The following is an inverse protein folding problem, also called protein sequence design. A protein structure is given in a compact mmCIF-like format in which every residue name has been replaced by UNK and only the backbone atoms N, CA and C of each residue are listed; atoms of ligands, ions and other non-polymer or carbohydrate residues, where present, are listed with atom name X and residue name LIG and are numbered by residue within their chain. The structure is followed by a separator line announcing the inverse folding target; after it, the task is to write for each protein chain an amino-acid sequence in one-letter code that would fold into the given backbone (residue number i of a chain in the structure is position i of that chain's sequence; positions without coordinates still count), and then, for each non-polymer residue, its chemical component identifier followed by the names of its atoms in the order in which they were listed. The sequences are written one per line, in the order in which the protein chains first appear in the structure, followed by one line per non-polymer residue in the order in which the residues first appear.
data_IF_134011297536
#
_entry.id   IF_134011297536
#
_cell.length_a   1.000
_cell.length_b   1.000
_cell.length_c   1.000
_cell.angle_alpha   90.00
_cell.angle_beta   90.00
_cell.angle_gamma   90.00
#
_symmetry.space_group_name_H-M   'P 1'
#
loop_
_entity.id
_entity.type
_entity.pdbx_description
1 polymer ?
#
# COMPACT_ATOMS: atom_id res chain seq x y z
N UNK A 1 -17.31 46.73 -14.45
CA UNK A 1 -16.15 46.73 -13.79
C UNK A 1 -15.62 44.91 -14.21
N UNK A 2 -15.17 44.28 -15.62
CA UNK A 2 -15.30 43.13 -15.59
C UNK A 2 -13.51 42.62 -15.00
N UNK A 3 -13.64 42.25 -13.84
CA UNK A 3 -12.46 41.24 -13.39
C UNK A 3 -12.10 40.10 -14.24
N UNK A 4 -11.00 40.69 -14.64
CA UNK A 4 -10.67 39.40 -15.75
C UNK A 4 -9.67 38.78 -15.06
N UNK A 5 -10.09 37.62 -15.30
CA UNK A 5 -9.65 36.63 -14.39
C UNK A 5 -7.98 36.48 -15.28
N UNK A 6 -6.74 36.04 -14.77
CA UNK A 6 -6.09 35.54 -15.53
C UNK A 6 -5.96 34.65 -15.93
N UNK A 7 -6.10 33.68 -16.99
CA UNK A 7 -6.35 32.32 -17.23
C UNK A 7 -4.62 31.82 -16.94
N UNK A 8 -4.50 31.29 -15.80
CA UNK A 8 -3.00 30.53 -15.82
C UNK A 8 -3.16 29.59 -16.33
N UNK A 9 -2.04 29.55 -17.53
CA UNK A 9 -1.23 28.36 -18.15
C UNK A 9 -0.73 27.49 -17.60
N UNK A 10 -1.52 26.46 -17.54
CA UNK A 10 -0.93 24.83 -16.95
C UNK A 10 0.34 24.37 -17.56
N UNK A 11 1.76 24.13 -16.99
CA UNK A 11 2.79 23.35 -17.98
C UNK A 11 2.66 21.97 -17.10
N UNK A 12 3.21 21.61 -17.98
CA UNK A 12 3.45 20.06 -17.85
C UNK A 12 4.63 19.47 -17.10
N UNK A 13 4.55 19.64 -15.49
CA UNK A 13 6.37 19.05 -14.86
C UNK A 13 7.37 18.34 -15.58
N UNK A 14 7.08 17.30 -16.51
CA UNK A 14 7.97 16.49 -17.22
C UNK A 14 8.82 17.28 -18.50
N UNK A 15 7.87 17.86 -19.25
CA UNK A 15 8.43 18.70 -20.33
C UNK A 15 8.44 20.01 -20.85
N UNK A 16 7.70 20.34 -19.14
CA UNK A 16 8.01 21.85 -19.33
C UNK A 16 6.99 22.83 -20.08
N UNK A 17 6.06 22.08 -21.08
CA UNK A 17 5.17 22.29 -22.51
C UNK A 17 3.74 22.54 -21.79
N UNK A 18 3.05 23.48 -22.18
CA UNK A 18 1.89 23.55 -22.50
C UNK A 18 0.65 22.78 -23.08
N UNK A 19 1.15 22.59 -24.17
CA UNK A 19 0.53 22.08 -25.03
C UNK A 19 1.80 20.91 -25.68
N UNK A 20 1.00 19.47 -25.99
CA UNK A 20 2.41 18.35 -26.46
C UNK A 20 2.33 18.55 -27.90
N UNK A 21 3.30 18.86 -28.33
CA UNK A 21 3.48 18.01 -30.20
C UNK A 21 2.77 16.98 -30.49
N UNK A 22 2.28 16.49 -30.87
CA UNK A 22 1.87 15.06 -31.04
C UNK A 22 0.16 14.74 -31.70
N UNK A 23 0.01 14.03 -31.51
CA UNK A 23 -1.66 13.67 -32.43
C UNK A 23 -2.41 13.77 -31.68
N UNK A 24 -3.31 15.00 -31.76
CA UNK A 24 -4.39 15.17 -31.04
C UNK A 24 -5.27 13.74 -30.32
N UNK A 25 -5.20 13.66 -29.36
CA UNK A 25 -5.52 12.49 -27.99
C UNK A 25 -5.41 12.82 -26.75
N UNK A 26 -5.56 11.72 -26.23
CA UNK A 26 -5.33 11.32 -24.67
C UNK A 26 -3.91 11.54 -24.27
N UNK A 27 -2.92 11.75 -25.18
CA UNK A 27 -1.60 11.92 -24.78
C UNK A 27 -1.25 13.11 -24.41
N UNK A 28 -1.74 14.22 -24.99
CA UNK A 28 -1.44 15.44 -24.88
C UNK A 28 -2.35 15.85 -24.23
N UNK A 29 -3.33 15.63 -23.77
CA UNK A 29 -4.16 16.06 -22.21
C UNK A 29 -3.09 16.08 -20.50
N UNK A 30 -3.08 17.10 -19.98
CA UNK A 30 -2.60 17.53 -18.68
C UNK A 30 -3.62 16.28 -17.94
N UNK A 31 -2.87 15.78 -17.21
CA UNK A 31 -3.82 15.13 -15.72
C UNK A 31 -2.60 15.43 -14.67
N UNK A 32 -3.87 15.14 -13.39
CA UNK A 32 -3.36 15.29 -11.73
C UNK A 32 -2.86 13.90 -11.00
N UNK A 33 -1.73 13.39 -11.71
CA UNK A 33 -1.71 12.21 -11.37
C UNK A 33 -1.68 11.66 -9.59
N UNK A 34 -1.02 12.29 -9.03
CA UNK A 34 -0.90 12.40 -7.50
C UNK A 34 -1.47 13.67 -6.53
N UNK A 35 -1.38 13.59 -5.24
CA UNK A 35 -1.44 14.56 -4.34
C UNK A 35 -0.89 15.69 -4.59
N UNK A 36 0.34 16.09 -5.54
CA UNK A 36 1.15 16.78 -5.49
C UNK A 36 0.33 18.14 -6.52
N UNK A 37 -0.69 17.54 -7.47
CA UNK A 37 -1.16 18.60 -7.81
C UNK A 37 -0.06 19.26 -8.86
N UNK A 38 0.56 18.68 -9.29
CA UNK A 38 1.66 18.51 -10.39
C UNK A 38 1.17 18.43 -11.60
N UNK A 39 0.45 19.23 -12.63
CA UNK A 39 -0.08 18.49 -13.96
C UNK A 39 0.98 17.78 -14.72
N UNK A 40 0.82 16.72 -15.39
CA UNK A 40 1.32 16.10 -16.45
C UNK A 40 0.95 15.70 -17.70
N UNK A 41 1.16 15.59 -18.82
CA UNK A 41 0.87 14.87 -20.49
C UNK A 41 0.46 13.81 -19.95
N UNK A 42 -0.32 12.49 -20.18
CA UNK A 42 -0.84 11.41 -19.51
C UNK A 42 0.28 10.86 -20.68
N UNK A 43 0.78 11.20 -21.81
CA UNK A 43 2.04 10.51 -22.72
C UNK A 43 3.26 10.50 -21.85
N UNK A 44 3.55 11.94 -21.41
CA UNK A 44 4.62 11.50 -20.21
C UNK A 44 5.20 11.08 -19.46
N UNK A 45 3.68 10.80 -19.27
CA UNK A 45 3.74 10.16 -17.80
C UNK A 45 3.92 8.71 -18.44
N UNK A 46 3.38 8.06 -19.01
CA UNK A 46 3.61 6.82 -19.70
C UNK A 46 5.01 6.37 -20.29
N UNK A 47 5.72 7.41 -20.87
CA UNK A 47 7.11 7.45 -21.18
C UNK A 47 8.09 7.70 -19.93
N UNK A 48 7.60 8.11 -18.92
CA UNK A 48 8.23 7.95 -17.64
C UNK A 48 8.35 6.70 -16.78
N UNK A 49 7.31 6.21 -16.91
CA UNK A 49 7.01 4.34 -16.34
C UNK A 49 8.16 3.77 -17.10
N UNK A 50 7.79 3.71 -18.43
CA UNK A 50 8.41 2.92 -19.48
C UNK A 50 9.81 3.04 -19.16
N UNK A 51 10.13 4.44 -19.08
CA UNK A 51 11.70 4.28 -18.79
C UNK A 51 12.06 3.84 -17.47
N UNK A 52 11.37 4.23 -15.75
CA UNK A 52 11.98 3.54 -14.80
C UNK A 52 11.79 2.32 -14.93
N UNK A 53 10.75 1.27 -15.79
CA UNK A 53 10.69 0.23 -15.88
C UNK A 53 12.20 -0.46 -16.35
N UNK A 54 12.43 -0.03 -17.11
CA UNK A 54 13.85 -0.44 -18.14
C UNK A 54 14.80 -0.20 -16.95
N UNK A 55 15.05 1.18 -16.54
CA UNK A 55 15.89 1.58 -15.21
C UNK A 55 15.74 0.40 -14.09
N UNK A 56 14.68 -0.66 -13.66
CA UNK A 56 14.37 -0.77 -12.47
C UNK A 56 14.52 -2.72 -12.84
N UNK A 57 14.11 -2.82 -13.81
CA UNK A 57 13.90 -4.24 -14.38
C UNK A 57 15.35 -5.14 -14.14
N UNK A 58 16.54 -4.65 -14.34
CA UNK A 58 17.63 -5.75 -13.76
C UNK A 58 18.15 -5.47 -12.40
N UNK A 59 17.34 -4.56 -11.56
CA UNK A 59 17.96 -4.76 -10.17
C UNK A 59 17.02 -4.83 -8.67
N UNK A 60 15.53 -4.78 -9.28
CA UNK A 60 14.93 -4.90 -8.32
C UNK A 60 13.78 -6.40 -8.95
N UNK A 61 13.18 -6.60 -7.67
CA UNK A 61 11.65 -7.58 -7.61
C UNK A 61 11.04 -7.19 -8.62
N UNK A 62 10.18 -7.60 -9.57
CA UNK A 62 8.83 -7.62 -10.21
C UNK A 62 7.73 -6.82 -9.41
N UNK A 63 7.89 -6.89 -7.98
CA UNK A 63 6.65 -6.14 -6.88
C UNK A 63 7.42 -4.94 -6.81
N UNK A 64 8.72 -4.76 -6.46
CA UNK A 64 9.21 -3.22 -6.23
C UNK A 64 9.12 -2.42 -7.32
N UNK A 65 9.52 -2.77 -8.58
CA UNK A 65 8.78 -2.00 -9.92
C UNK A 65 7.97 -1.81 -9.96
N UNK A 66 6.64 -2.82 -9.86
CA UNK A 66 5.75 -2.04 -10.14
C UNK A 66 5.27 -1.29 -8.83
N UNK A 67 5.08 -1.18 -7.48
CA UNK A 67 5.17 -0.27 -6.47
C UNK A 67 6.22 0.69 -7.26
N UNK A 68 7.09 1.44 -7.32
CA UNK A 68 7.70 2.38 -8.19
C UNK A 68 7.07 3.03 -8.83
N UNK A 69 6.75 2.28 -10.01
CA UNK A 69 5.96 2.66 -11.08
C UNK A 69 4.54 3.53 -11.15
N UNK A 70 3.95 2.88 -10.00
CA UNK A 70 2.77 3.61 -9.47
C UNK A 70 2.78 4.19 -8.23
N UNK A 71 3.59 4.73 -8.20
CA UNK A 71 4.23 5.70 -6.76
C UNK A 71 4.49 6.93 -7.11
N UNK A 72 4.34 8.17 -6.64
CA UNK A 72 5.29 9.43 -6.66
C UNK A 72 6.03 9.30 -5.87
N UNK A 73 7.69 9.96 -7.08
CA UNK A 73 8.60 9.68 -5.91
C UNK A 73 8.57 10.99 -4.76
N UNK A 74 7.34 12.23 -5.07
CA UNK A 74 7.89 12.81 -3.95
C UNK A 74 6.81 13.27 -3.23
N UNK A 75 5.48 12.88 -3.21
CA UNK A 75 4.56 12.64 -2.38
C UNK A 75 4.37 11.35 -2.25
N UNK A 76 4.81 10.53 -2.57
CA UNK A 76 5.00 8.67 -1.90
C UNK A 76 3.76 8.84 -2.43
N UNK A 77 2.34 9.38 -3.24
CA UNK A 77 1.03 9.03 -3.46
C UNK A 77 1.18 7.95 -4.33
N UNK A 78 -0.13 7.00 -4.46
CA UNK A 78 -0.26 6.25 -5.81
C UNK A 78 -0.57 7.02 -6.84
N UNK A 79 -0.12 6.88 -7.99
CA UNK A 79 -0.76 7.57 -9.33
C UNK A 79 -1.63 6.50 -9.98
N UNK A 80 -2.23 8.39 -10.29
CA UNK A 80 -3.54 7.52 -10.99
C UNK A 80 -3.19 7.94 -12.30
N UNK A 81 -3.74 7.06 -13.38
CA UNK A 81 -3.26 6.64 -15.15
C UNK A 81 -4.34 7.61 -15.76
N UNK A 82 -5.39 7.02 -15.07
CA UNK A 82 -7.29 7.16 -15.62
C UNK A 82 -7.27 8.43 -15.22
N UNK A 83 -8.61 8.74 -15.87
CA UNK A 83 -9.16 10.23 -15.87
C UNK A 83 -10.67 10.02 -14.62
N UNK A 84 -10.48 8.67 -13.92
CA UNK A 84 -11.75 7.83 -13.23
C UNK A 84 -11.52 8.56 -12.26
N UNK A 85 -12.88 9.37 -11.82
CA UNK A 85 -13.13 10.18 -11.27
C UNK A 85 -12.46 10.24 -9.72
N UNK A 86 -12.03 10.73 -8.64
CA UNK A 86 -11.61 10.19 -7.35
C UNK A 86 -10.81 9.09 -6.72
N UNK A 87 -10.06 9.28 -6.22
CA UNK A 87 -9.06 8.05 -5.11
C UNK A 87 -10.12 8.27 -4.18
N UNK A 88 -10.33 6.66 -4.21
CA UNK A 88 -11.02 6.02 -3.28
C UNK A 88 -10.40 6.32 -2.17
N UNK A 89 -11.52 6.95 -1.61
CA UNK A 89 -10.97 7.39 -0.25
C UNK A 89 -11.37 6.52 0.48
N UNK A 90 -10.05 5.49 1.51
CA UNK A 90 -10.58 5.10 2.09
C UNK A 90 -11.56 5.28 3.19
N UNK A 91 -12.15 4.47 3.51
CA UNK A 91 -13.46 4.46 3.94
C UNK A 91 -13.24 4.64 5.76
N UNK A 92 -12.01 4.21 6.27
CA UNK A 92 -11.16 4.54 7.80
C UNK A 92 -10.54 6.15 7.64
N UNK A 93 -11.10 7.15 8.04
CA UNK A 93 -9.94 8.02 8.39
C UNK A 93 -8.59 8.23 9.50
N UNK A 94 -8.72 7.23 9.83
CA UNK A 94 -7.39 6.97 11.28
C UNK A 94 -8.04 5.37 11.71
N UNK A 95 -6.33 5.18 11.95
CA UNK A 95 -6.22 3.73 12.32
C UNK A 95 -5.27 3.74 13.59
N UNK A 96 -4.85 2.96 14.68
CA UNK A 96 -3.88 2.51 15.47
C UNK A 96 -2.56 2.13 15.36
N UNK A 97 -1.24 2.79 15.20
CA UNK A 97 -0.22 1.48 14.82
C UNK A 97 0.10 0.85 16.12
N UNK A 98 -0.18 -0.43 15.60
CA UNK A 98 0.47 -1.76 16.81
C UNK A 98 1.76 -2.61 16.05
N UNK A 99 2.98 -2.09 16.63
CA UNK A 99 4.20 -2.82 16.31
C UNK A 99 4.16 -3.87 17.17
N UNK A 100 4.44 -5.41 16.05
CA UNK A 100 4.45 -6.45 16.48
C UNK A 100 6.25 -6.84 16.87
N UNK A 101 6.08 -7.66 17.90
CA UNK A 101 7.58 -8.31 18.04
C UNK A 101 8.50 -7.44 18.74
N UNK A 102 8.20 -6.69 19.65
CA UNK A 102 8.91 -6.04 20.57
C UNK A 102 9.76 -4.81 20.25
N UNK A 103 9.53 -4.37 19.04
CA UNK A 103 9.87 -3.35 18.71
C UNK A 103 8.62 -2.11 19.15
N UNK A 104 9.41 -1.02 19.11
CA UNK A 104 8.13 0.24 19.81
C UNK A 104 7.72 1.19 18.05
N UNK A 105 8.70 0.72 17.34
CA UNK A 105 8.18 1.45 16.16
C UNK A 105 8.17 0.51 14.98
N UNK A 106 7.59 1.05 13.52
CA UNK A 106 7.11 0.42 12.64
C UNK A 106 7.86 1.31 11.19
N UNK A 107 9.03 0.92 11.06
CA UNK A 107 9.12 1.79 9.39
C UNK A 107 8.18 1.87 8.57
N UNK A 108 8.41 3.22 7.99
CA UNK A 108 7.12 3.60 6.96
C UNK A 108 7.90 3.56 5.86
N UNK A 109 7.20 3.21 4.62
CA UNK A 109 7.42 2.50 3.62
C UNK A 109 7.80 3.76 2.57
N UNK A 110 8.59 4.10 1.45
CA UNK A 110 8.08 4.82 0.48
C UNK A 110 7.51 4.40 -0.53
N UNK A 111 7.13 2.75 -0.78
CA UNK A 111 6.21 2.45 -1.54
C UNK A 111 5.89 1.34 -0.85
N UNK A 112 4.70 1.04 -1.80
CA UNK A 112 4.20 -0.82 -0.83
C UNK A 112 4.26 -1.57 -1.53
N UNK A 113 5.41 -2.22 -1.38
CA UNK A 113 6.02 -3.65 -1.70
C UNK A 113 6.83 -4.28 -0.18
N UNK A 114 6.13 -5.62 -0.93
CA UNK A 114 6.33 -6.61 0.28
C UNK A 114 8.31 -6.94 0.42
N UNK A 115 8.86 -6.52 -0.25
CA UNK A 115 10.61 -6.55 -0.61
C UNK A 115 10.73 -5.76 0.47
N UNK A 116 11.97 -6.47 1.55
CA UNK A 116 12.70 -5.87 3.05
C UNK A 116 13.94 -4.97 2.89
N UNK A 117 14.35 -4.90 1.30
CA UNK A 117 15.26 -3.91 0.67
C UNK A 117 15.48 -2.21 1.35
N UNK A 118 16.37 -2.07 2.13
CA UNK A 118 16.28 -1.11 2.68
C UNK A 118 16.18 0.45 2.01
N UNK A 119 16.32 0.80 0.80
CA UNK A 119 15.65 1.72 -0.36
C UNK A 119 14.58 1.81 -0.13
N UNK A 120 13.14 0.96 0.47
CA UNK A 120 12.06 0.73 0.00
C UNK A 120 11.19 1.33 1.64
N UNK A 121 12.30 1.97 2.37
CA UNK A 121 11.71 2.50 3.61
C UNK A 121 12.42 4.03 3.59
N UNK A 122 11.53 4.75 4.19
CA UNK A 122 11.79 6.11 4.41
C UNK A 122 12.59 5.93 5.92
N UNK A 123 13.20 7.46 6.03
CA UNK A 123 13.91 7.58 7.62
C UNK A 123 13.34 7.71 9.22
N UNK A 124 12.05 7.59 8.58
CA UNK A 124 10.35 7.92 9.84
C UNK A 124 9.94 6.95 10.38
N UNK A 125 8.99 6.33 10.95
CA UNK A 125 8.56 5.23 11.70
C UNK A 125 7.35 5.83 12.21
N UNK A 126 6.14 5.05 12.44
CA UNK A 126 5.04 5.23 13.37
C UNK A 126 5.65 4.56 14.84
N UNK A 127 5.31 5.01 15.62
CA UNK A 127 5.41 4.17 17.35
C UNK A 127 4.49 3.86 17.67
N UNK A 128 4.55 2.42 18.35
CA UNK A 128 3.38 1.84 19.18
C UNK A 128 2.28 2.52 19.43
N UNK A 129 0.74 2.01 19.81
CA UNK A 129 0.07 3.12 20.52
C UNK A 129 -0.22 4.35 19.35
N UNK A 130 0.79 4.91 18.30
CA UNK A 130 0.75 6.60 17.38
C UNK A 130 -0.92 6.07 16.73
N UNK A 131 -1.60 7.09 16.88
CA UNK A 131 -2.89 7.27 16.15
C UNK A 131 -2.32 8.07 14.82
N UNK A 132 -2.69 7.01 13.79
CA UNK A 132 -2.56 7.63 12.10
C UNK A 132 -3.53 7.88 11.68
N UNK A 133 -3.14 8.82 10.71
CA UNK A 133 -4.51 9.13 9.43
C UNK A 133 -4.45 8.62 8.48
N UNK A 134 -5.21 7.76 7.93
CA UNK A 134 -5.34 7.08 6.56
C UNK A 134 -5.54 7.89 5.55
N UNK A 135 -4.52 7.86 4.66
CA UNK A 135 -5.23 8.83 3.13
C UNK A 135 -5.08 7.59 2.11
N UNK A 136 -4.84 6.35 2.25
CA UNK A 136 -5.19 6.13 1.15
C UNK A 136 -4.94 4.86 0.87
N UNK A 137 -5.24 4.07 0.08
CA UNK A 137 -5.17 2.25 0.11
C UNK A 137 -4.91 1.75 -0.96
N UNK A 138 -3.96 0.76 -1.03
CA UNK A 138 -3.01 0.28 -2.43
C UNK A 138 -3.98 -0.58 -2.94
N UNK A 139 -3.68 -1.20 -4.65
CA UNK A 139 -4.80 -1.70 -4.73
C UNK A 139 -4.79 -3.31 -4.11
N UNK A 140 -4.03 -3.81 -3.68
CA UNK A 140 -3.91 -5.08 -3.01
C UNK A 140 -4.99 -5.12 -1.73
N UNK A 141 -4.76 -3.83 -0.95
CA UNK A 141 -5.44 -3.80 0.13
C UNK A 141 -4.34 -4.06 1.33
N UNK A 142 -3.40 -4.97 1.03
CA UNK A 142 -2.27 -4.88 2.11
C UNK A 142 -1.32 -3.31 1.99
N UNK A 143 -1.46 -2.18 1.82
CA UNK A 143 -0.73 -1.04 1.93
C UNK A 143 -1.48 -0.28 2.36
N UNK A 144 -1.38 0.65 3.38
CA UNK A 144 -2.31 1.81 3.57
C UNK A 144 -1.06 2.97 3.76
N UNK A 145 -1.27 4.10 2.70
CA UNK A 145 -0.11 5.16 2.99
C UNK A 145 -1.27 6.49 4.15
N UNK A 146 -0.57 6.59 5.18
CA UNK A 146 -0.50 7.31 6.11
C UNK A 146 0.23 7.83 6.70
N UNK A 147 -0.41 9.14 7.26
CA UNK A 147 0.61 10.31 7.92
C UNK A 147 0.29 9.96 9.73
N UNK A 148 1.44 10.30 10.02
CA UNK A 148 2.18 9.97 11.09
C UNK A 148 2.53 11.65 11.69
N UNK A 149 1.73 11.91 12.92
CA UNK A 149 2.48 13.26 13.63
C UNK A 149 2.86 13.14 14.50
N UNK A 150 3.94 13.76 14.98
CA UNK A 150 5.46 13.47 15.67
C UNK A 150 5.98 12.60 15.72
N UNK A 151 6.22 12.01 14.38
CA UNK A 151 6.97 10.28 13.77
C UNK A 151 8.34 10.69 14.34
N UNK A 152 9.19 9.92 14.62
CA UNK A 152 10.57 9.45 15.02
C UNK A 152 11.19 8.64 13.93
N UNK A 153 12.26 9.49 13.82
CA UNK A 153 13.36 8.19 12.96
C UNK A 153 13.38 6.72 13.50
N UNK A 154 13.45 6.43 11.99
CA UNK A 154 13.29 4.80 12.49
C UNK A 154 14.79 4.38 13.47
N UNK A 155 15.54 5.10 13.18
CA UNK A 155 17.16 4.99 13.16
C UNK A 155 17.66 6.13 13.57
N UNK A 156 18.54 5.99 14.72
CA UNK A 156 18.64 6.63 15.52
C UNK A 156 17.60 7.75 16.31
N UNK A 157 18.40 9.32 16.40
CA UNK A 157 17.43 10.33 16.96
C UNK A 157 16.63 11.07 16.48
N UNK A 158 15.87 11.88 16.43
CA UNK A 158 15.08 13.10 15.93
C UNK A 158 13.36 12.85 16.10
N UNK A 159 12.90 13.84 15.64
CA UNK A 159 11.24 13.87 15.40
C UNK A 159 10.95 14.52 14.36
N UNK A 160 9.80 14.58 13.40
CA UNK A 160 9.35 15.17 12.65
C UNK A 160 8.35 15.74 13.10
N UNK A 161 7.46 17.03 12.43
CA UNK A 161 6.08 16.94 13.00
C UNK A 161 5.05 16.16 12.23
N UNK A 162 5.49 15.63 11.08
CA UNK A 162 4.80 15.26 10.26
C UNK A 162 5.20 14.68 9.02
N UNK A 163 5.21 12.90 8.96
CA UNK A 163 6.04 12.30 8.30
C UNK A 163 4.34 11.16 7.47
N UNK A 164 4.79 11.35 6.04
CA UNK A 164 4.28 10.38 5.39
C UNK A 164 4.51 8.98 4.73
N UNK A 165 3.74 7.55 4.79
CA UNK A 165 4.43 6.85 4.01
C UNK A 165 3.54 5.56 4.35
N UNK A 166 3.68 4.56 3.47
CA UNK A 166 3.68 3.27 3.56
C UNK A 166 3.40 2.35 4.44
N UNK A 167 2.54 1.27 4.93
CA UNK A 167 2.39 0.99 6.57
C UNK A 167 1.73 -0.66 6.25
N UNK A 168 1.85 -1.33 6.45
CA UNK A 168 1.57 -2.85 5.97
C UNK A 168 0.24 -2.76 6.94
N UNK A 169 -1.08 -3.80 6.41
CA UNK A 169 -2.24 -3.50 7.22
C UNK A 169 -2.35 -4.11 8.85
N UNK A 170 -1.07 -5.04 8.77
CA UNK A 170 -1.09 -6.09 9.80
C UNK A 170 -0.22 -5.48 11.11
N UNK A 171 -0.14 -3.77 10.83
CA UNK A 171 0.75 -3.27 11.77
C UNK A 171 -0.39 -1.76 12.09
N UNK A 172 -1.38 -1.97 11.39
CA UNK A 172 -2.72 -1.01 11.96
C UNK A 172 -3.90 -1.97 12.89
N UNK A 173 -4.26 -1.18 13.50
CA UNK A 173 -5.47 -1.40 14.23
C UNK A 173 -6.93 -0.41 14.46
N UNK A 174 -7.68 -0.78 13.94
CA UNK A 174 -8.83 -0.29 13.35
C UNK A 174 -9.23 -0.11 14.55
N UNK A 175 -9.84 1.00 15.68
CA UNK A 175 -10.75 1.23 16.38
C UNK A 175 -12.01 0.45 16.23
N UNK A 176 -12.07 -0.50 17.09
CA UNK A 176 -13.51 -1.41 16.71
C UNK A 176 -15.09 -0.35 16.84
N UNK A 177 -15.42 -0.96 15.51
CA UNK A 177 -16.73 -0.90 15.01
C UNK A 177 -16.76 -0.74 13.48
N UNK A 178 -15.85 -0.90 12.86
CA UNK A 178 -15.57 -0.93 11.22
C UNK A 178 -15.51 -2.42 9.98
N UNK A 179 -16.11 -2.75 9.95
CA UNK A 179 -15.64 -4.37 9.16
C UNK A 179 -15.08 -3.75 8.04
N UNK A 180 -13.59 -4.35 7.70
CA UNK A 180 -12.79 -4.24 6.55
C UNK A 180 -13.22 -5.18 5.38
N UNK A 181 -13.07 -4.86 4.68
CA UNK A 181 -13.06 -6.11 3.23
C UNK A 181 -11.97 -7.40 4.23
N UNK A 182 -12.73 -8.42 3.63
CA UNK A 182 -11.59 -9.52 4.19
C UNK A 182 -10.24 -9.79 3.24
N UNK A 183 -8.94 -9.69 3.76
CA UNK A 183 -7.83 -9.55 2.98
C UNK A 183 -8.18 -10.51 1.81
N UNK A 184 -7.39 -10.51 0.72
CA UNK A 184 -7.86 -11.52 -0.90
C UNK A 184 -7.08 -12.72 -0.22
N UNK A 185 -5.79 -12.57 0.47
CA UNK A 185 -5.09 -13.88 0.62
C UNK A 185 -5.54 -14.25 2.39
N UNK A 186 -5.71 -15.79 2.97
CA UNK A 186 -5.81 -15.85 3.98
C UNK A 186 -4.11 -15.49 4.89
N UNK A 187 -3.78 -15.39 5.94
CA UNK A 187 -2.42 -15.31 6.07
C UNK A 187 -2.30 -16.51 6.12
N UNK A 188 -0.98 -16.78 5.92
CA UNK A 188 -0.20 -17.88 5.03
C UNK A 188 0.05 -19.59 6.55
N UNK A 189 -0.60 -18.55 7.85
CA UNK A 189 -0.13 -19.61 8.94
C UNK A 189 -1.72 -20.21 9.38
N UNK A 190 -2.69 -19.93 8.41
CA UNK A 190 -3.81 -20.85 8.74
C UNK A 190 -3.71 -21.80 7.52
N UNK A 191 -3.10 -22.11 6.77
CA UNK A 191 -3.29 -23.18 5.51
C UNK A 191 -2.47 -24.21 6.17
N UNK A 192 -2.21 -25.10 7.66
CA UNK A 192 -2.13 -25.68 8.25
C UNK A 192 -2.71 -26.15 9.12
N UNK A 193 -4.45 -26.80 9.06
CA UNK A 193 -4.80 -27.07 10.27
C UNK A 193 -6.77 -27.66 10.54
N UNK A 194 -7.00 -28.14 9.10
CA UNK A 194 -8.06 -28.81 9.13
C UNK A 194 -7.85 -30.17 7.62
N UNK A 195 -7.24 -31.37 8.45
CA UNK A 195 -7.60 -32.65 8.04
C UNK A 195 -7.28 -33.67 9.18
N UNK A 196 -7.78 -33.40 10.38
CA UNK A 196 -6.94 -34.43 11.23
C UNK A 196 -8.06 -34.43 12.09
N UNK A 197 -9.52 -34.90 12.00
CA UNK A 197 -10.75 -35.62 13.13
C UNK A 197 -11.32 -36.36 12.33
N UNK A 198 -11.41 -37.28 12.31
CA UNK A 198 -12.42 -38.74 11.86
C UNK A 198 -11.45 -39.82 11.50
N UNK A 199 -11.26 -40.73 12.87
CA UNK A 199 -10.98 -42.07 12.97
C UNK A 199 -10.86 -42.32 14.42
N UNK A 200 -12.08 -42.45 15.42
CA UNK A 200 -12.03 -42.84 16.75
C UNK A 200 -11.50 -44.69 16.77
N UNK A 201 -10.56 -44.55 17.60
CA UNK A 201 -9.86 -45.80 18.02
C UNK A 201 -11.27 -46.41 18.86
N UNK A 202 -11.67 -48.04 18.58
CA UNK A 202 -12.23 -48.97 19.44
C UNK A 202 -11.20 -50.23 19.72
N UNK A 203 -10.34 -50.05 20.79
CA UNK A 203 -10.13 -50.96 21.36
C UNK A 203 -10.59 -52.13 21.75
N UNK A 204 -9.49 -53.19 21.58
CA UNK A 204 -10.45 -54.44 21.93
C UNK A 204 -10.54 -54.79 23.70
N UNK A 205 -11.40 -56.38 23.56
CA UNK A 205 -11.47 -57.34 24.63
C UNK A 205 -12.28 -57.46 25.83
N UNK A 206 -13.58 -57.97 25.47
CA UNK A 206 -13.68 -58.49 26.78
C UNK A 206 -14.88 -60.47 26.02
N UNK A 207 -14.04 -60.75 26.30
CA UNK A 207 -14.41 -62.47 27.19
C UNK A 207 -15.63 -63.20 27.21
N UNK A 208 -15.44 -64.58 26.89
CA UNK A 208 -16.15 -65.82 27.11
C UNK A 208 -17.48 -65.88 26.80
N UNK A 209 -17.39 -67.17 26.66
CA UNK A 209 -17.77 -68.67 26.75
C UNK A 209 -18.83 -69.45 25.94
N UNK A 210 -19.08 -70.70 25.70
CA UNK A 210 -19.57 -71.42 25.10
C UNK A 210 -21.10 -71.61 24.65
N UNK A 211 -20.90 -72.75 24.08
CA UNK A 211 -21.76 -74.19 23.85
C UNK A 211 -22.02 -74.28 21.95
N UNK A 212 -21.36 -75.50 21.39
CA UNK A 212 -21.54 -76.75 22.03
C UNK A 212 -22.65 -77.69 21.36
N UNK A 213 -22.86 -78.27 20.88
CA UNK A 213 -23.89 -79.28 20.24
C UNK A 213 -24.43 -78.41 18.14
N UNK A 214 -24.55 -80.08 17.24
CA UNK A 214 -24.06 -81.26 17.02
C UNK A 214 -23.76 -81.61 15.96
#
# INVERSE_FOLDING_TARGET
METGAAHVQLECRLCLATERDGPEGLEARLCFPCNCRAPVHHGCLMQWQRAQEEQFAERHTFDEVQARLNTCEVCGARLLLEETPSRSQPQLGSAVCRAQGGTQKVALRRVPTLSRATRNFSEFSASDGQQLEVLEQDVTGEFFRVRALGAKRYRGEGVTAVAEGWIRHVYLDWQSGVSLPPPRMPPAFLAEGTDRLGADAATAQDSVSQQDET
#
